data_IF_718370264627
#
_entry.id   IF_718370264627
#
_cell.length_a   1.000
_cell.length_b   1.000
_cell.length_c   1.000
_cell.angle_alpha   90.00
_cell.angle_beta   90.00
_cell.angle_gamma   90.00
#
_symmetry.space_group_name_H-M   'P 1'
#
loop_
_entity.id
_entity.type
_entity.pdbx_description
1 polymer ?
#
# COMPACT_ATOMS: atom_id res chain seq x y z
N UNK A 1 8.62 23.56 30.63
CA UNK A 1 8.87 21.92 29.84
C UNK A 1 8.63 22.38 27.85
N UNK A 2 8.98 22.05 27.45
CA UNK A 2 8.41 22.05 25.76
C UNK A 2 6.46 22.17 25.64
N UNK A 3 6.03 21.67 26.74
CA UNK A 3 4.63 21.83 26.87
C UNK A 3 4.24 22.97 26.58
N UNK A 4 4.69 23.58 27.45
CA UNK A 4 4.24 24.86 28.10
C UNK A 4 4.50 26.27 27.83
N UNK A 5 5.24 25.75 25.93
CA UNK A 5 5.88 26.68 25.07
C UNK A 5 4.39 27.87 25.07
N UNK A 6 2.93 27.40 24.76
CA UNK A 6 2.13 27.81 24.48
C UNK A 6 1.20 28.41 25.47
N UNK A 7 2.18 28.59 26.67
CA UNK A 7 1.53 29.08 27.67
C UNK A 7 2.62 30.43 28.28
N UNK A 8 3.71 29.56 28.52
CA UNK A 8 4.89 30.42 28.89
C UNK A 8 5.70 31.56 27.62
N UNK A 9 5.31 31.09 26.43
CA UNK A 9 6.34 31.64 25.60
C UNK A 9 7.61 31.63 25.53
N UNK A 10 8.30 31.17 26.69
CA UNK A 10 9.91 30.48 26.68
C UNK A 10 9.92 29.32 26.06
N UNK A 11 10.57 29.66 24.91
CA UNK A 11 10.88 27.93 23.96
C UNK A 11 11.91 27.20 24.71
N UNK A 12 12.07 26.11 24.29
CA UNK A 12 12.51 25.06 25.11
C UNK A 12 13.80 25.02 24.38
N UNK A 13 14.65 25.30 23.82
CA UNK A 13 16.13 25.04 23.50
C UNK A 13 16.42 23.88 24.11
N UNK A 14 17.15 22.73 23.18
CA UNK A 14 17.86 21.70 23.11
C UNK A 14 19.32 22.10 23.31
N UNK A 15 20.51 22.04 23.91
CA UNK A 15 21.58 22.03 24.25
C UNK A 15 22.21 20.71 23.42
N UNK A 16 23.26 21.50 22.59
CA UNK A 16 23.82 20.66 21.63
C UNK A 16 24.28 19.21 22.06
N UNK A 17 24.52 19.32 23.24
CA UNK A 17 25.56 17.96 24.26
C UNK A 17 24.32 16.39 24.60
N UNK A 18 23.23 17.66 24.16
CA UNK A 18 21.74 16.42 24.56
C UNK A 18 21.32 16.24 23.32
N UNK A 19 21.77 16.25 22.12
CA UNK A 19 21.12 15.98 20.79
C UNK A 19 21.66 14.24 21.19
N UNK A 20 21.07 13.37 20.75
CA UNK A 20 21.30 12.07 20.58
C UNK A 20 22.20 11.71 19.07
N UNK A 21 23.71 11.18 18.88
CA UNK A 21 24.47 10.90 17.89
C UNK A 21 23.77 9.96 17.09
N UNK A 22 22.78 8.60 17.97
CA UNK A 22 22.77 7.53 17.30
C UNK A 22 21.37 7.25 18.11
N UNK A 23 20.45 6.94 16.77
CA UNK A 23 19.04 6.54 17.29
C UNK A 23 18.73 4.76 17.34
N UNK A 24 17.48 4.49 18.35
CA UNK A 24 17.14 3.38 17.96
C UNK A 24 16.67 2.61 16.99
N UNK A 25 17.36 1.51 16.54
CA UNK A 25 17.22 0.95 15.04
C UNK A 25 15.62 0.81 14.72
N UNK A 26 14.47 0.85 15.89
CA UNK A 26 13.01 0.68 15.70
C UNK A 26 12.72 1.95 15.13
N UNK A 27 13.36 2.68 15.11
CA UNK A 27 12.88 4.35 15.06
C UNK A 27 13.08 4.81 12.96
N UNK A 28 13.83 3.94 12.54
CA UNK A 28 13.79 3.49 11.30
C UNK A 28 14.65 4.89 10.13
N UNK A 29 15.13 5.64 10.87
CA UNK A 29 15.66 7.40 10.48
C UNK A 29 17.15 6.52 10.24
N UNK A 30 16.75 5.77 8.53
CA UNK A 30 17.96 5.40 7.48
C UNK A 30 18.81 6.69 7.19
N UNK A 31 18.32 7.60 7.27
CA UNK A 31 19.57 9.28 7.07
C UNK A 31 20.55 9.35 8.12
N UNK A 32 20.68 8.45 9.12
CA UNK A 32 21.25 9.03 10.69
C UNK A 32 21.81 7.35 10.69
N UNK A 33 22.71 7.73 12.10
CA UNK A 33 23.59 6.55 12.37
C UNK A 33 22.37 5.95 13.71
N UNK A 34 22.89 4.11 13.38
CA UNK A 34 21.36 3.93 14.21
C UNK A 34 22.24 2.66 15.66
N UNK A 35 21.43 2.36 16.17
CA UNK A 35 21.87 1.06 17.06
C UNK A 35 20.68 0.07 17.08
N UNK A 36 21.26 -0.93 17.70
CA UNK A 36 20.61 -2.33 17.71
C UNK A 36 19.80 -1.90 19.63
N UNK A 37 18.84 -1.76 19.47
CA UNK A 37 18.04 -1.07 21.11
C UNK A 37 17.80 -2.59 21.63
N UNK A 38 17.84 -3.30 22.64
CA UNK A 38 18.05 -4.10 23.53
C UNK A 38 16.76 -4.02 24.63
N UNK A 39 15.51 -2.86 24.43
CA UNK A 39 14.21 -3.37 24.97
C UNK A 39 13.15 -3.61 24.51
N UNK A 40 12.33 -3.53 24.66
CA UNK A 40 11.00 -4.41 24.50
C UNK A 40 10.81 -3.87 23.22
N UNK A 41 10.30 -2.60 22.76
CA UNK A 41 10.15 -1.91 21.65
C UNK A 41 11.25 -2.50 20.40
N UNK A 42 12.48 -2.73 20.74
CA UNK A 42 13.45 -3.31 19.64
C UNK A 42 13.35 -4.71 19.10
N UNK A 43 12.95 -5.31 20.11
CA UNK A 43 12.76 -6.92 20.51
C UNK A 43 11.40 -7.02 19.64
N UNK A 44 10.37 -6.25 20.05
CA UNK A 44 8.87 -6.36 18.50
C UNK A 44 9.07 -6.14 17.48
N UNK A 45 9.86 -4.79 16.77
CA UNK A 45 9.94 -4.44 15.63
C UNK A 45 11.02 -4.99 15.39
N UNK A 46 12.21 -6.14 15.42
CA UNK A 46 12.54 -6.92 14.65
C UNK A 46 11.91 -8.33 14.83
N UNK A 47 11.12 -8.56 15.50
CA UNK A 47 10.50 -9.85 15.50
C UNK A 47 9.44 -10.10 14.52
N UNK A 48 8.87 -8.52 14.17
CA UNK A 48 7.92 -8.09 12.83
C UNK A 48 8.65 -7.77 11.81
N UNK A 49 9.61 -7.51 11.73
CA UNK A 49 10.16 -7.45 10.77
C UNK A 49 10.72 -8.76 10.11
N UNK A 50 11.52 -9.52 11.00
CA UNK A 50 11.87 -10.96 10.42
C UNK A 50 10.42 -11.59 9.45
N UNK A 51 8.71 -11.58 10.27
CA UNK A 51 8.27 -12.22 10.32
C UNK A 51 7.62 -11.76 8.90
N UNK A 52 7.42 -10.45 8.76
CA UNK A 52 7.04 -10.10 7.72
C UNK A 52 7.98 -10.13 6.01
N UNK A 53 8.91 -10.36 6.84
CA UNK A 53 9.88 -10.97 5.56
C UNK A 53 9.59 -12.32 5.56
N UNK A 54 9.21 -13.45 6.21
CA UNK A 54 8.90 -14.80 5.91
C UNK A 54 7.58 -15.05 5.59
N UNK A 55 6.68 -14.06 5.78
CA UNK A 55 5.49 -13.69 4.78
C UNK A 55 5.65 -13.15 3.43
N UNK A 56 6.50 -12.69 3.21
CA UNK A 56 6.85 -12.31 1.76
C UNK A 56 7.48 -13.43 0.97
N UNK A 57 8.04 -13.73 1.43
CA UNK A 57 9.08 -15.01 1.08
C UNK A 57 7.71 -16.54 0.99
N UNK A 58 6.66 -16.48 1.81
CA UNK A 58 5.77 -17.13 1.73
C UNK A 58 4.64 -17.02 0.85
N UNK A 59 4.30 -15.82 0.16
CA UNK A 59 3.89 -15.13 -0.71
C UNK A 59 4.33 -15.60 -2.59
N UNK A 60 5.27 -16.24 -2.55
CA UNK A 60 5.44 -17.49 -3.62
C UNK A 60 4.13 -18.40 -3.40
N UNK A 61 3.12 -17.82 -4.07
CA UNK A 61 2.10 -18.71 -3.70
C UNK A 61 2.43 -20.22 -4.92
N UNK A 62 2.89 -21.24 -4.09
CA UNK A 62 3.10 -22.57 -5.16
C UNK A 62 2.08 -22.15 -5.50
N UNK A 63 2.32 -23.19 -6.66
CA UNK A 63 1.17 -23.90 -8.08
C UNK A 63 0.45 -24.89 -7.45
N UNK A 64 0.75 -25.34 -6.10
CA UNK A 64 -0.14 -26.94 -5.68
C UNK A 64 -0.74 -25.87 -4.58
N UNK A 65 -0.62 -24.63 -3.98
CA UNK A 65 -1.79 -24.02 -3.09
C UNK A 65 -2.44 -23.81 -3.77
N UNK A 66 -2.59 -23.06 -4.85
CA UNK A 66 -3.59 -22.27 -5.58
C UNK A 66 -4.68 -23.46 -5.75
N UNK A 67 -3.79 -24.68 -6.00
CA UNK A 67 -5.26 -25.32 -6.55
C UNK A 67 -6.14 -26.13 -5.76
N UNK A 68 -5.16 -25.92 -4.37
CA UNK A 68 -5.80 -26.66 -3.10
C UNK A 68 -6.84 -25.54 -2.51
N UNK A 69 -6.67 -24.11 -2.86
CA UNK A 69 -7.14 -23.36 -2.21
C UNK A 69 -8.29 -22.85 -3.73
N UNK A 70 -8.33 -23.32 -4.44
CA UNK A 70 -9.40 -23.04 -5.14
C UNK A 70 -10.50 -23.56 -4.97
N UNK A 71 -11.67 -22.91 -4.61
CA UNK A 71 -13.07 -23.82 -4.59
C UNK A 71 -13.92 -23.85 -6.00
N UNK A 72 -14.47 -24.98 -6.27
CA UNK A 72 -14.64 -25.10 -7.19
C UNK A 72 -16.15 -25.02 -7.23
N UNK A 73 -16.65 -25.61 -5.79
CA UNK A 73 -18.12 -24.82 -6.02
C UNK A 73 -18.57 -23.20 -6.25
N UNK A 74 -17.13 -22.30 -6.50
CA UNK A 74 -17.97 -21.35 -7.05
C UNK A 74 -17.98 -21.03 -9.23
N UNK A 75 -17.54 -22.30 -9.44
CA UNK A 75 -17.92 -22.28 -10.89
C UNK A 75 -18.93 -22.08 -11.40
N UNK A 76 -19.50 -21.24 -12.14
CA UNK A 76 -20.93 -20.79 -13.19
C UNK A 76 -20.50 -21.93 -14.36
N UNK A 77 -21.43 -22.94 -14.19
CA UNK A 77 -21.18 -23.08 -16.08
C UNK A 77 -21.55 -22.25 -17.39
N UNK A 78 -20.23 -22.55 -17.81
CA UNK A 78 -20.07 -21.55 -19.32
C UNK A 78 -19.16 -20.84 -19.06
N UNK A 79 -18.14 -20.55 -17.62
CA UNK A 79 -17.31 -19.48 -17.25
C UNK A 79 -16.27 -18.69 -18.29
N UNK A 80 -15.79 -20.35 -18.70
CA UNK A 80 -14.57 -20.71 -19.74
C UNK A 80 -14.80 -19.39 -21.31
N UNK A 81 -16.20 -19.67 -21.48
CA UNK A 81 -16.33 -18.26 -22.71
C UNK A 81 -15.64 -17.13 -22.39
N UNK A 82 -15.81 -16.59 -21.08
CA UNK A 82 -15.25 -15.48 -20.35
C UNK A 82 -13.79 -15.20 -20.08
N UNK A 83 -12.80 -16.01 -20.06
CA UNK A 83 -11.45 -16.46 -19.44
C UNK A 83 -10.36 -15.27 -20.18
N UNK A 84 -10.65 -15.58 -21.80
CA UNK A 84 -9.91 -14.65 -22.62
C UNK A 84 -10.33 -13.30 -22.55
N UNK A 85 -11.22 -12.94 -22.62
CA UNK A 85 -12.02 -11.67 -22.39
C UNK A 85 -11.66 -10.69 -20.91
N UNK A 86 -11.46 -11.66 -20.02
CA UNK A 86 -10.89 -11.72 -18.32
C UNK A 86 -9.60 -10.82 -18.19
N UNK A 87 -8.42 -12.41 -19.17
CA UNK A 87 -7.52 -12.08 -19.02
C UNK A 87 -6.70 -10.79 -19.91
N UNK A 88 -7.73 -10.51 -20.86
CA UNK A 88 -7.28 -8.97 -21.61
C UNK A 88 -7.81 -8.38 -21.03
N UNK A 89 -8.73 -7.69 -20.01
CA UNK A 89 -9.30 -6.77 -18.87
C UNK A 89 -8.43 -6.66 -17.45
N UNK A 90 -7.39 -8.04 -17.23
CA UNK A 90 -6.72 -8.12 -16.34
C UNK A 90 -5.39 -7.10 -16.74
N UNK A 91 -5.07 -7.67 -18.06
CA UNK A 91 -3.58 -7.61 -18.58
C UNK A 91 -3.94 -6.29 -19.12
N UNK A 92 -4.89 -5.41 -19.48
CA UNK A 92 -4.96 -3.89 -19.23
C UNK A 92 -5.01 -2.77 -18.35
N UNK A 93 -5.58 -3.51 -17.44
CA UNK A 93 -5.79 -2.74 -15.91
C UNK A 93 -4.37 -2.74 -14.99
N UNK A 94 -3.53 -4.26 -15.56
CA UNK A 94 -2.02 -4.34 -14.81
C UNK A 94 -1.60 -3.30 -15.36
N UNK A 95 -1.41 -3.27 -16.79
CA UNK A 95 -0.64 -2.36 -17.91
C UNK A 95 -0.91 -0.48 -17.04
N UNK A 96 -2.11 -0.32 -17.08
CA UNK A 96 -2.47 1.05 -16.25
C UNK A 96 -2.22 1.50 -15.17
N UNK A 97 -2.42 0.54 -14.28
CA UNK A 97 -2.27 0.40 -12.67
C UNK A 97 -0.47 0.83 -13.27
N UNK A 98 0.52 0.16 -13.36
CA UNK A 98 1.67 -0.16 -13.31
C UNK A 98 2.65 1.61 -14.10
N UNK A 99 1.64 1.67 -14.94
CA UNK A 99 2.17 3.25 -15.48
C UNK A 99 1.88 4.34 -14.71
N UNK A 100 0.78 4.10 -13.41
CA UNK A 100 0.17 5.06 -13.07
C UNK A 100 1.29 5.05 -11.45
N UNK A 101 1.56 3.68 -11.06
CA UNK A 101 2.56 3.66 -10.22
C UNK A 101 4.01 4.07 -10.49
N UNK A 102 4.32 3.80 -11.79
CA UNK A 102 5.54 4.78 -12.14
C UNK A 102 5.82 6.69 -12.25
N UNK A 103 4.35 6.83 -12.67
CA UNK A 103 4.11 8.58 -12.47
C UNK A 103 4.28 9.19 -11.40
N UNK A 104 3.67 7.90 -9.98
CA UNK A 104 3.78 8.72 -8.87
C UNK A 104 5.00 8.18 -8.09
N UNK A 105 5.63 7.36 -8.42
CA UNK A 105 6.63 6.18 -7.75
C UNK A 105 6.22 5.96 -6.71
N UNK A 106 5.41 4.90 -6.95
CA UNK A 106 4.84 3.52 -6.07
C UNK A 106 5.83 2.51 -6.21
N UNK A 107 5.54 1.90 -5.31
CA UNK A 107 6.21 0.48 -5.62
C UNK A 107 5.31 -0.63 -5.75
N UNK A 108 4.35 -0.37 -4.70
CA UNK A 108 3.09 -1.61 -4.53
C UNK A 108 2.14 -0.93 -4.77
N UNK A 109 0.78 -1.51 -5.29
CA UNK A 109 -0.12 -0.95 -5.47
C UNK A 109 -0.98 -1.16 -4.25
N UNK A 110 -0.98 -1.16 -3.24
CA UNK A 110 -1.72 -1.15 -1.74
C UNK A 110 -1.01 0.28 -1.37
N UNK A 111 0.04 1.21 -2.08
CA UNK A 111 0.16 2.48 -2.19
C UNK A 111 -0.35 3.14 -2.84
N UNK A 112 -0.73 2.98 -4.14
CA UNK A 112 -1.59 3.24 -4.91
C UNK A 112 -3.15 3.64 -4.15
N UNK A 113 -3.94 2.66 -3.86
CA UNK A 113 -5.24 2.63 -3.52
C UNK A 113 -5.05 3.25 -2.11
N UNK A 114 -4.62 3.14 -1.35
CA UNK A 114 -4.41 3.90 0.11
C UNK A 114 -4.09 5.22 -0.24
N UNK A 115 -3.45 6.05 -1.13
CA UNK A 115 -2.61 6.89 -0.97
C UNK A 115 -1.20 7.26 -0.38
N UNK A 116 -0.86 6.35 0.19
CA UNK A 116 0.35 6.60 1.40
C UNK A 116 1.59 5.63 0.96
N UNK A 117 2.33 6.62 0.27
CA UNK A 117 3.67 6.14 -0.25
C UNK A 117 4.90 5.78 0.74
N UNK A 118 5.07 5.62 0.93
CA UNK A 118 6.35 4.64 1.78
C UNK A 118 7.49 5.19 1.72
N UNK A 119 8.18 5.39 -0.08
CA UNK A 119 9.20 6.68 -0.44
C UNK A 119 8.89 7.82 -0.60
N UNK A 120 8.42 8.62 0.17
CA UNK A 120 8.35 9.94 0.12
C UNK A 120 9.35 10.89 -0.70
N UNK A 121 9.15 11.52 -1.69
CA UNK A 121 9.96 12.69 -2.36
C UNK A 121 10.61 13.51 -1.18
N UNK A 122 11.79 13.88 -1.07
CA UNK A 122 12.23 14.74 0.00
C UNK A 122 11.73 15.74 0.06
N UNK A 123 10.95 16.69 -0.80
CA UNK A 123 10.80 17.67 -0.57
C UNK A 123 9.18 17.71 -0.11
N UNK A 124 8.25 16.52 -0.15
CA UNK A 124 7.33 16.28 0.33
C UNK A 124 6.80 15.65 2.16
N UNK A 125 7.83 14.92 2.11
CA UNK A 125 8.20 15.22 3.61
C UNK A 125 8.04 15.89 4.63
N UNK A 126 8.38 16.90 4.20
CA UNK A 126 8.24 18.38 5.20
C UNK A 126 7.28 19.32 4.48
N UNK A 127 6.06 19.39 3.80
CA UNK A 127 5.28 19.82 3.68
C UNK A 127 4.33 18.84 3.20
N UNK A 128 3.13 18.73 4.93
CA UNK A 128 2.61 17.77 4.76
C UNK A 128 1.09 18.21 3.60
N UNK A 129 0.98 19.67 3.62
CA UNK A 129 -0.39 19.98 2.39
C UNK A 129 -0.08 19.21 1.10
N UNK A 130 1.39 19.68 0.50
CA UNK A 130 1.63 18.98 -0.59
C UNK A 130 1.14 17.79 -0.66
N UNK A 131 1.75 16.82 0.58
CA UNK A 131 1.41 15.88 0.38
C UNK A 131 -0.24 15.25 0.31
N UNK A 132 -0.78 15.94 0.93
CA UNK A 132 -2.18 15.70 1.04
C UNK A 132 -2.71 15.99 -0.41
N UNK A 133 -2.36 17.48 -0.97
CA UNK A 133 -2.65 17.36 -2.38
C UNK A 133 -2.33 16.10 -3.41
N UNK A 134 -1.42 15.56 -3.12
CA UNK A 134 -0.41 14.28 -4.38
C UNK A 134 -1.19 13.05 -3.67
N UNK A 135 -1.95 13.23 -2.26
CA UNK A 135 -2.25 11.89 -2.60
C UNK A 135 -4.14 11.38 -2.66
N UNK A 136 -4.15 12.81 -2.75
CA UNK A 136 -6.03 13.13 -3.15
C UNK A 136 -5.94 13.24 -4.19
N UNK A 137 -4.84 13.57 -5.52
CA UNK A 137 -4.47 13.29 -6.84
C UNK A 137 -4.66 11.80 -7.01
N UNK A 138 -3.80 11.14 -6.66
CA UNK A 138 -3.82 9.45 -6.30
C UNK A 138 -4.62 8.86 -6.37
N UNK A 139 -5.75 9.06 -5.25
CA UNK A 139 -7.06 8.36 -4.78
C UNK A 139 -7.63 8.71 -6.47
N UNK A 140 -7.99 9.63 -6.27
CA UNK A 140 -8.42 10.17 -8.23
C UNK A 140 -8.48 9.57 -9.12
N UNK A 141 -7.19 9.52 -9.11
CA UNK A 141 -6.21 8.60 -10.23
C UNK A 141 -6.96 7.25 -10.40
N UNK A 142 -6.78 6.42 -9.25
CA UNK A 142 -7.54 5.16 -8.90
C UNK A 142 -8.24 5.07 -9.19
N UNK A 143 -9.67 6.04 -8.56
CA UNK A 143 -11.08 6.14 -9.09
C UNK A 143 -11.04 6.07 -10.34
N UNK A 144 -10.66 6.91 -10.92
CA UNK A 144 -10.92 6.90 -12.42
C UNK A 144 -10.62 5.67 -13.53
N UNK A 145 -9.42 4.83 -13.00
CA UNK A 145 -9.03 3.17 -13.58
C UNK A 145 -10.00 2.41 -13.02
N UNK A 146 -10.71 2.29 -12.12
CA UNK A 146 -11.87 1.44 -11.18
C UNK A 146 -13.05 1.72 -11.76
N UNK A 147 -13.98 3.36 -11.93
CA UNK A 147 -14.62 3.36 -13.24
C UNK A 147 -14.36 2.56 -14.28
N UNK A 148 -13.47 3.09 -15.05
CA UNK A 148 -12.76 2.88 -16.67
C UNK A 148 -12.84 1.15 -16.77
N UNK A 149 -12.06 0.22 -15.37
CA UNK A 149 -12.44 -1.15 -15.30
C UNK A 149 -13.83 -1.51 -15.45
N UNK A 150 -14.64 -1.02 -14.53
CA UNK A 150 -16.20 -1.29 -14.48
C UNK A 150 -16.83 -1.17 -15.95
N UNK A 151 -16.59 -0.31 -16.50
CA UNK A 151 -17.14 0.41 -17.65
C UNK A 151 -16.85 -1.11 -19.09
N UNK A 152 -15.19 -1.78 -19.02
CA UNK A 152 -14.97 -2.19 -20.00
C UNK A 152 -15.78 -4.17 -19.04
N UNK A 153 -15.95 -4.48 -17.82
CA UNK A 153 -16.75 -5.71 -17.68
C UNK A 153 -18.50 -5.20 -18.26
N UNK A 154 -19.00 -4.01 -18.51
CA UNK A 154 -20.30 -3.45 -18.37
C UNK A 154 -20.63 -3.84 -20.17
N UNK A 155 -19.27 -3.46 -20.84
CA UNK A 155 -19.82 -3.02 -22.06
C UNK A 155 -19.57 -4.27 -22.83
N UNK A 156 -18.74 -5.56 -22.20
CA UNK A 156 -18.23 -6.99 -22.67
C UNK A 156 -19.03 -7.98 -21.81
N UNK A 157 -19.90 -7.70 -21.08
CA UNK A 157 -20.36 -8.74 -20.52
C UNK A 157 -22.09 -8.44 -21.16
N UNK A 158 -22.59 -9.03 -22.18
CA UNK A 158 -24.24 -8.63 -22.39
C UNK A 158 -24.47 -9.05 -20.74
N UNK A 159 -25.81 -8.01 -20.69
CA UNK A 159 -27.20 -8.12 -19.93
C UNK A 159 -27.97 -9.54 -20.18
N UNK A 160 -27.31 -10.81 -19.75
CA UNK A 160 -27.85 -12.17 -19.73
C UNK A 160 -28.17 -12.38 -18.29
N UNK A 161 -29.20 -11.91 -17.49
CA UNK A 161 -30.18 -12.35 -16.87
C UNK A 161 -28.82 -12.41 -15.58
N UNK A 162 -28.56 -11.63 -14.82
CA UNK A 162 -28.39 -11.12 -13.42
C UNK A 162 -28.95 -12.35 -12.68
N UNK A 163 -28.64 -13.74 -12.43
CA UNK A 163 -29.18 -14.48 -11.38
C UNK A 163 -28.45 -13.37 -10.24
N UNK A 164 -29.84 -13.22 -9.48
CA UNK A 164 -29.96 -12.51 -8.09
C UNK A 164 -29.38 -13.34 -6.99
N UNK A 165 -27.69 -13.37 -6.69
CA UNK A 165 -27.11 -13.94 -6.18
C UNK A 165 -27.18 -13.54 -4.85
N UNK A 166 -27.35 -14.35 -3.31
CA UNK A 166 -28.00 -14.12 -2.39
C UNK A 166 -26.79 -12.54 -1.57
N UNK A 167 -27.78 -12.13 -1.31
CA UNK A 167 -26.43 -10.57 -0.30
C UNK A 167 -25.97 -10.95 0.98
N UNK A 168 -25.26 -11.11 0.99
CA UNK A 168 -24.21 -11.48 2.18
C UNK A 168 -24.17 -10.12 3.06
#
# INVERSE_FOLDING_TARGET
MAVDFAKTGAPAEMPRVLKPREFPDFMERFEKPMYISKGVLGKLYRALVDSTLQVRSNNVLSEKFTEEAYDHQLEVNGFEVFLETALSHRDMYAQKMSSLMSFYGAETEDEMLTGNLQNRAFYLQRDNRRYGDMKDRILISVKDLQREAKEWFESDCQPHEHQLMASA
#
